data_IF_415273565947
#
_entry.id   IF_415273565947
#
_cell.length_a   1.000
_cell.length_b   1.000
_cell.length_c   1.000
_cell.angle_alpha   90.00
_cell.angle_beta   90.00
_cell.angle_gamma   90.00
#
_symmetry.space_group_name_H-M   'P 1'
#
loop_
_entity.id
_entity.type
_entity.pdbx_description
1 polymer ?
#
# COMPACT_ATOMS: atom_id res chain seq x y z
N UNK A 1 6.92 -9.26 -13.33
CA UNK A 1 7.31 -8.59 -12.26
C UNK A 1 6.14 -8.12 -11.31
N UNK A 2 5.16 -7.64 -11.07
CA UNK A 2 4.69 -7.13 -9.84
C UNK A 2 4.69 -7.01 -8.58
N UNK A 3 6.46 -6.23 -9.14
CA UNK A 3 6.69 -5.22 -7.70
C UNK A 3 7.08 -3.78 -8.25
N UNK A 4 6.36 -3.01 -7.86
CA UNK A 4 5.92 -1.49 -7.94
C UNK A 4 6.56 -1.12 -6.42
N UNK A 5 7.55 -0.24 -6.39
CA UNK A 5 7.78 0.82 -5.31
C UNK A 5 7.04 2.21 -5.34
N UNK A 6 6.18 2.52 -4.79
CA UNK A 6 5.42 4.12 -4.90
C UNK A 6 6.32 4.86 -3.69
N UNK A 7 7.24 5.63 -3.91
CA UNK A 7 8.03 6.52 -3.31
C UNK A 7 7.99 7.94 -3.73
N UNK A 8 8.03 9.14 -2.82
CA UNK A 8 8.57 10.55 -2.75
C UNK A 8 9.71 10.78 -3.90
N UNK A 9 9.10 11.34 -5.15
CA UNK A 9 10.34 11.64 -6.42
C UNK A 9 11.32 12.35 -6.00
N UNK A 10 12.81 12.00 -6.08
CA UNK A 10 14.15 12.41 -5.64
C UNK A 10 14.27 11.65 -4.22
N UNK A 11 13.88 10.77 -3.75
CA UNK A 11 14.11 10.41 -2.22
C UNK A 11 15.31 8.33 -2.66
N UNK A 12 16.27 9.13 -1.85
CA UNK A 12 16.87 8.14 -1.92
C UNK A 12 17.68 7.53 -0.53
N UNK A 13 16.99 7.81 0.38
CA UNK A 13 17.25 7.20 1.64
C UNK A 13 16.59 6.28 1.81
N UNK A 14 17.19 5.25 2.51
CA UNK A 14 16.50 3.91 2.68
C UNK A 14 15.48 3.92 3.29
N UNK A 15 14.66 2.80 2.73
CA UNK A 15 13.14 2.89 3.38
C UNK A 15 12.94 2.84 4.76
N UNK A 16 11.93 3.66 5.78
CA UNK A 16 11.82 3.37 6.99
C UNK A 16 11.76 1.94 7.83
N UNK A 17 12.13 2.11 9.02
CA UNK A 17 11.92 0.53 9.57
C UNK A 17 10.55 -0.34 10.02
N UNK A 18 9.84 0.44 9.83
CA UNK A 18 8.24 -0.03 9.94
C UNK A 18 7.91 -0.68 8.68
N UNK A 19 7.46 -2.08 8.64
CA UNK A 19 6.83 -2.66 7.66
C UNK A 19 5.47 -2.97 8.01
N UNK A 20 4.48 -2.75 7.09
CA UNK A 20 3.20 -3.13 7.27
C UNK A 20 2.75 -3.96 6.30
N UNK A 21 2.31 -5.40 5.98
CA UNK A 21 1.51 -5.75 4.91
C UNK A 21 -0.42 -5.22 5.16
N UNK A 22 -0.69 -5.05 3.92
CA UNK A 22 -1.78 -4.64 3.50
C UNK A 22 -2.82 -5.55 3.70
N UNK A 23 -3.73 -6.00 4.13
CA UNK A 23 -4.75 -7.11 3.77
C UNK A 23 -5.68 -6.73 3.54
N UNK A 24 -6.40 -7.84 2.22
CA UNK A 24 -7.87 -7.72 2.18
C UNK A 24 -8.76 -7.23 2.79
N UNK A 25 -9.68 -6.48 2.62
CA UNK A 25 -10.63 -6.91 3.71
C UNK A 25 -11.69 -7.99 3.42
N UNK A 26 -11.77 -8.53 2.33
CA UNK A 26 -12.83 -9.68 2.37
C UNK A 26 -11.99 -10.01 1.03
N UNK A 27 -12.72 -11.24 0.45
CA UNK A 27 -12.45 -12.17 -0.90
C UNK A 27 -12.68 -11.69 -1.86
N UNK A 28 -11.74 -11.94 -2.90
CA UNK A 28 -12.46 -11.25 -4.28
C UNK A 28 -11.44 -11.58 -5.16
N UNK A 29 -11.71 -10.81 -6.23
CA UNK A 29 -10.59 -10.14 -7.41
C UNK A 29 -10.24 -8.58 -7.59
N UNK A 30 -9.11 -8.12 -7.68
CA UNK A 30 -8.57 -6.79 -7.37
C UNK A 30 -9.80 -5.61 -8.77
N UNK A 31 -9.95 -4.97 -9.04
CA UNK A 31 -10.88 -4.55 -10.29
C UNK A 31 -9.79 -3.18 -10.45
N UNK A 32 -9.25 -2.93 -9.11
CA UNK A 32 -8.43 -1.57 -9.56
C UNK A 32 -8.37 -1.19 -8.11
N UNK A 33 -7.24 0.44 -8.38
CA UNK A 33 -7.25 0.86 -6.75
C UNK A 33 -7.45 2.47 -7.32
N UNK A 34 -8.14 2.91 -6.86
CA UNK A 34 -8.27 4.52 -6.68
C UNK A 34 -7.13 5.39 -6.21
N UNK A 35 -7.36 6.43 -7.49
CA UNK A 35 -5.92 6.83 -6.85
C UNK A 35 -5.52 7.88 -6.05
N UNK A 36 -6.92 8.36 -5.51
CA UNK A 36 -6.83 9.78 -4.92
C UNK A 36 -6.41 9.17 -3.29
N UNK A 37 -6.84 7.96 -2.89
CA UNK A 37 -6.34 7.15 -1.04
C UNK A 37 -5.32 6.52 -1.50
N UNK A 38 -4.51 6.11 -2.63
CA UNK A 38 -4.08 5.42 -2.91
C UNK A 38 -2.65 6.85 -2.47
N UNK A 39 -3.02 7.93 -3.18
CA UNK A 39 -2.17 9.15 -3.50
C UNK A 39 -2.23 10.01 -1.52
N UNK A 40 -3.17 9.56 -1.23
CA UNK A 40 -3.14 10.47 0.09
C UNK A 40 -2.65 8.94 1.26
N UNK A 41 -2.42 8.01 0.86
CA UNK A 41 -1.89 6.73 1.62
C UNK A 41 0.13 7.17 1.77
N UNK A 42 0.29 7.05 0.46
CA UNK A 42 1.82 8.00 0.12
C UNK A 42 2.16 9.05 1.11
N UNK A 43 1.12 9.92 0.66
CA UNK A 43 1.60 11.15 1.54
C UNK A 43 1.51 10.96 3.18
N UNK A 44 0.78 10.10 3.67
CA UNK A 44 0.72 9.93 5.04
C UNK A 44 2.27 9.20 5.87
N UNK A 45 2.73 8.56 4.77
CA UNK A 45 3.43 7.48 5.31
C UNK A 45 5.09 9.08 5.62
N UNK A 46 4.83 10.06 4.82
CA UNK A 46 6.34 11.06 4.69
C UNK A 46 7.30 10.35 4.17
N UNK A 47 8.36 10.92 4.18
CA UNK A 47 9.69 10.99 4.14
C UNK A 47 10.11 9.54 4.81
N UNK A 48 11.07 8.89 3.78
CA UNK A 48 11.24 7.56 4.41
C UNK A 48 10.07 6.30 3.72
N UNK A 49 8.69 6.70 3.65
CA UNK A 49 7.91 5.57 3.54
C UNK A 49 7.90 5.58 1.88
N UNK A 50 7.34 4.19 1.86
CA UNK A 50 6.99 3.66 0.31
C UNK A 50 5.43 2.50 0.38
N UNK A 51 5.23 2.73 -0.83
CA UNK A 51 3.91 1.42 -0.91
C UNK A 51 4.63 0.56 -2.25
N UNK A 52 5.04 -0.88 -1.52
CA UNK A 52 5.37 -1.90 -2.59
C UNK A 52 4.60 -3.17 -2.50
N UNK A 53 5.09 -4.00 -3.42
CA UNK A 53 4.73 -5.44 -3.60
C UNK A 53 2.71 -5.05 -3.80
N UNK A 54 2.65 -4.00 -4.35
CA UNK A 54 0.97 -3.59 -4.88
C UNK A 54 0.44 -5.06 -5.83
N UNK A 55 -0.67 -5.45 -5.46
CA UNK A 55 -1.12 -6.66 -7.07
C UNK A 55 -1.46 -5.97 -8.01
N UNK A 56 -1.64 -6.72 -9.31
CA UNK A 56 -2.44 -6.23 -10.49
C UNK A 56 -3.22 -6.10 -10.04
N UNK A 57 -4.68 -5.86 -11.01
CA UNK A 57 -5.57 -5.77 -11.17
C UNK A 57 -5.62 -7.14 -12.14
N UNK A 58 -6.73 -7.49 -11.40
CA UNK A 58 -7.23 -8.99 -11.89
C UNK A 58 -6.62 -10.67 -11.20
N UNK A 59 -5.93 -9.74 -9.57
CA UNK A 59 -5.60 -10.53 -9.21
C UNK A 59 -6.69 -11.37 -7.63
N UNK A 60 -6.75 -12.45 -7.70
CA UNK A 60 -7.68 -12.96 -6.81
C UNK A 60 -7.42 -13.23 -5.36
N UNK A 61 -7.76 -11.96 -4.53
CA UNK A 61 -7.13 -12.17 -2.89
C UNK A 61 -8.29 -12.44 -1.79
N UNK A 62 -7.50 -12.68 -0.50
CA UNK A 62 -8.24 -13.01 0.06
C UNK A 62 -8.26 -12.69 2.04
N UNK A 63 -8.82 -12.51 2.96
CA UNK A 63 -7.92 -11.89 4.03
C UNK A 63 -6.76 -12.33 5.01
N UNK A 64 -6.10 -13.40 4.05
CA UNK A 64 -5.16 -14.21 4.54
C UNK A 64 -3.97 -13.45 3.82
N UNK A 65 -4.10 -12.80 2.61
CA UNK A 65 -3.18 -12.95 1.30
C UNK A 65 -2.78 -11.26 1.12
N UNK A 66 -1.40 -11.19 1.73
CA UNK A 66 -1.18 -9.52 1.59
C UNK A 66 -1.67 -8.97 0.04
N UNK A 67 -2.12 -7.85 -0.30
CA UNK A 67 -2.20 -6.87 -1.17
C UNK A 67 -0.99 -5.44 -1.85
N UNK A 68 -0.60 -5.44 -0.50
CA UNK A 68 0.31 -4.48 -0.93
C UNK A 68 1.18 -4.08 0.71
N UNK A 69 1.98 -3.66 0.81
CA UNK A 69 3.34 -3.34 1.91
C UNK A 69 3.89 -2.04 1.95
N UNK A 70 3.98 -1.78 2.92
CA UNK A 70 3.70 -0.20 3.74
C UNK A 70 5.04 -0.13 4.16
N UNK A 71 5.75 0.82 3.97
CA UNK A 71 7.03 0.77 4.67
C UNK A 71 7.44 2.37 5.16
N UNK A 72 7.66 2.86 6.47
CA UNK A 72 7.68 4.25 6.99
C UNK A 72 8.54 3.74 8.11
N UNK A 73 8.67 5.07 8.53
CA UNK A 73 9.31 5.16 9.97
C UNK A 73 8.72 5.46 11.13
N UNK A 74 7.20 5.81 11.02
CA UNK A 74 6.28 5.76 11.76
C UNK A 74 5.17 5.01 12.11
N UNK A 75 5.06 4.17 13.04
CA UNK A 75 4.09 3.11 12.89
C UNK A 75 2.78 3.84 12.94
N UNK A 76 2.31 5.12 13.29
CA UNK A 76 0.77 5.80 13.45
C UNK A 76 0.52 6.36 12.42
N UNK A 77 1.97 6.72 11.19
CA UNK A 77 1.73 6.75 9.90
C UNK A 77 1.32 5.95 9.12
N UNK A 78 2.01 4.49 9.12
CA UNK A 78 1.80 3.05 8.45
C UNK A 78 0.21 2.75 8.83
N UNK A 79 -0.04 2.96 10.18
CA UNK A 79 -1.70 2.38 10.11
C UNK A 79 -2.42 3.00 9.31
N UNK A 80 -2.43 4.88 9.09
CA UNK A 80 -3.23 5.52 8.61
C UNK A 80 -3.22 5.19 7.33
N UNK A 81 -2.07 5.07 6.77
CA UNK A 81 -1.95 4.88 5.32
C UNK A 81 -2.38 3.50 4.97
N UNK A 82 -2.10 2.12 6.17
CA UNK A 82 -2.89 1.00 5.78
C UNK A 82 -4.52 1.74 5.54
N UNK A 83 -5.41 2.20 6.34
CA UNK A 83 -6.49 2.19 5.98
C UNK A 83 -6.55 3.32 4.82
N UNK A 84 -6.27 4.41 4.18
CA UNK A 84 -6.11 4.80 3.17
C UNK A 84 -6.31 4.02 1.93
N UNK A 85 -4.97 2.74 2.24
CA UNK A 85 -4.80 2.25 1.32
C UNK A 85 -6.18 0.65 0.72
N UNK A 86 -6.49 0.42 2.03
CA UNK A 86 -7.86 -0.54 1.66
C UNK A 86 -8.89 0.45 1.25
N UNK A 87 -9.41 1.27 1.47
CA UNK A 87 -9.92 2.45 1.12
C UNK A 87 -9.80 2.41 -0.91
N UNK A 88 -8.34 2.10 -0.33
CA UNK A 88 -8.25 2.80 -2.34
C UNK A 88 -8.61 1.73 -3.05
N UNK A 89 -8.28 -0.01 -2.60
CA UNK A 89 -8.76 -1.54 -3.22
C UNK A 89 -10.04 -1.24 -3.41
N UNK A 90 -10.08 -1.69 -5.23
CA UNK A 90 -11.81 -2.07 -5.57
C UNK A 90 -11.42 -3.71 -5.62
N UNK A 91 -12.49 -4.00 -4.65
CA UNK A 91 -12.99 -5.53 -5.76
C UNK A 91 -14.24 -5.75 -5.86
N UNK A 92 -13.87 -7.31 -6.84
CA UNK A 92 -15.38 -7.13 -7.97
C UNK A 92 -15.77 -8.29 -7.03
#
# INVERSE_FOLDING_TARGET
FGQEVMSEPGLLAPLGPTRRDVIAPRRGTVSGWKTGPMRAALLALGGGGAIGRIVPVGTATSPRKPVARLYGSDEERVARAERLLVDALQLA
#
